data_IF_775802158631
#
_entry.id   IF_775802158631
#
_cell.length_a   1.000
_cell.length_b   1.000
_cell.length_c   1.000
_cell.angle_alpha   90.00
_cell.angle_beta   90.00
_cell.angle_gamma   90.00
#
_symmetry.space_group_name_H-M   'P 1'
#
loop_
_entity.id
_entity.type
_entity.pdbx_description
1 polymer ?
#
# COMPACT_ATOMS: atom_id res chain seq x y z
N UNK A 1 -12.45 1.83 20.16
CA UNK A 1 -12.32 3.26 19.42
C UNK A 1 -11.55 3.28 18.11
N UNK A 2 -11.90 3.73 16.87
CA UNK A 2 -11.46 3.82 15.89
C UNK A 2 -10.60 4.81 15.93
N UNK A 3 -9.49 4.58 15.95
CA UNK A 3 -7.99 5.46 15.68
C UNK A 3 -8.61 7.30 14.60
N UNK A 4 -8.10 7.86 15.31
CA UNK A 4 -8.18 9.38 14.31
C UNK A 4 -6.67 8.64 13.76
N UNK A 5 -6.46 7.78 12.64
CA UNK A 5 -6.07 7.87 11.15
C UNK A 5 -7.03 8.59 10.77
N UNK A 6 -6.18 9.47 10.01
CA UNK A 6 -6.73 10.10 9.28
C UNK A 6 -7.76 8.84 7.63
N UNK A 7 -8.85 9.14 7.36
CA UNK A 7 -9.76 8.24 7.04
C UNK A 7 -9.12 8.04 5.33
N UNK A 8 -8.53 8.81 4.92
CA UNK A 8 -8.01 8.66 3.24
C UNK A 8 -6.55 8.00 3.64
N UNK A 9 -5.68 7.59 4.94
CA UNK A 9 -4.76 7.35 4.57
C UNK A 9 -4.94 5.28 5.30
N UNK A 10 -5.93 5.44 6.54
CA UNK A 10 -6.82 4.28 6.04
C UNK A 10 -6.92 3.58 5.49
N UNK A 11 -8.08 4.36 4.57
CA UNK A 11 -8.37 3.21 3.54
C UNK A 11 -7.30 3.59 1.98
N UNK A 12 -6.51 4.13 2.02
CA UNK A 12 -4.82 4.11 1.35
C UNK A 12 -4.21 2.75 1.45
N UNK A 13 -4.11 2.38 2.69
CA UNK A 13 -3.06 1.67 3.18
C UNK A 13 -4.18 0.20 2.77
N UNK A 14 -5.63 0.09 3.27
CA UNK A 14 -6.67 -1.49 3.16
C UNK A 14 -6.21 -1.72 1.44
N UNK A 15 -6.72 -0.84 0.56
CA UNK A 15 -6.38 -1.06 -0.58
C UNK A 15 -5.32 -1.72 -1.62
N UNK A 16 -3.85 -0.84 -0.71
CA UNK A 16 -2.61 -1.19 -1.15
C UNK A 16 -2.42 -2.77 -0.64
N UNK A 17 -3.01 -3.05 0.73
CA UNK A 17 -2.77 -4.10 1.50
C UNK A 17 -3.76 -5.30 0.77
N UNK A 18 -4.86 -4.69 0.12
CA UNK A 18 -5.66 -5.97 -0.73
C UNK A 18 -5.13 -6.00 -1.88
N UNK A 19 -4.51 -4.88 -2.79
CA UNK A 19 -4.23 -5.04 -3.82
C UNK A 19 -2.77 -6.35 -4.00
N UNK A 20 -2.28 -6.06 -2.83
CA UNK A 20 -1.00 -6.99 -2.75
C UNK A 20 -1.28 -8.25 -2.41
N UNK A 21 -2.39 -8.58 -1.54
CA UNK A 21 -2.70 -9.59 -1.21
C UNK A 21 -3.52 -10.60 -2.52
N UNK A 22 -4.69 -9.60 -3.44
CA UNK A 22 -4.75 -9.91 -4.51
C UNK A 22 -4.00 -10.65 -5.73
N UNK A 23 -2.61 -10.01 -5.49
CA UNK A 23 -1.34 -10.59 -6.63
C UNK A 23 -1.06 -11.40 -5.61
N UNK A 24 -0.15 -11.58 -4.71
CA UNK A 24 -0.03 -13.18 -4.04
C UNK A 24 -0.95 -14.36 -4.34
N UNK A 25 -2.52 -14.27 -4.17
CA UNK A 25 -3.13 -15.27 -4.35
C UNK A 25 -2.95 -15.43 -5.93
N UNK A 26 -3.20 -14.17 -6.79
CA UNK A 26 -2.76 -14.45 -8.33
C UNK A 26 -2.31 -15.13 -8.90
N UNK A 27 -0.85 -14.84 -7.94
CA UNK A 27 0.55 -15.94 -8.43
C UNK A 27 0.43 -17.26 -7.64
N UNK A 28 -0.04 -17.76 -6.57
CA UNK A 28 -0.04 -19.25 -6.18
C UNK A 28 -1.06 -20.19 -7.20
N UNK A 29 -2.72 -19.68 -7.72
CA UNK A 29 -3.40 -20.38 -7.75
C UNK A 29 -3.68 -20.44 -9.62
N UNK A 30 -2.94 -20.96 -10.29
CA UNK A 30 -3.55 -21.09 -12.17
C UNK A 30 -4.22 -22.16 -12.09
N UNK A 31 -5.41 -21.84 -12.64
CA UNK A 31 -6.27 -22.49 -13.28
C UNK A 31 -5.71 -23.47 -14.55
N UNK A 32 -6.15 -24.62 -14.72
CA UNK A 32 -5.99 -25.02 -16.11
C UNK A 32 -6.52 -24.10 -17.42
N UNK A 33 -7.43 -23.75 -17.47
CA UNK A 33 -7.42 -22.66 -18.14
C UNK A 33 -6.86 -21.75 -18.43
N UNK A 34 -5.94 -20.74 -17.58
CA UNK A 34 -4.85 -19.84 -17.86
C UNK A 34 -4.00 -20.56 -18.12
N UNK A 35 -3.38 -21.83 -17.81
CA UNK A 35 -2.15 -22.40 -18.35
C UNK A 35 -2.74 -22.44 -20.14
N UNK A 36 -3.61 -22.76 -20.44
CA UNK A 36 -3.80 -23.34 -21.83
C UNK A 36 -3.70 -21.58 -22.44
N UNK A 37 -4.33 -20.94 -21.99
CA UNK A 37 -4.24 -19.67 -22.65
C UNK A 37 -2.81 -19.16 -22.56
N UNK A 38 -2.18 -18.84 -21.69
CA UNK A 38 -0.64 -18.43 -21.88
C UNK A 38 -0.04 -19.47 -23.11
N UNK A 39 0.07 -20.98 -23.06
CA UNK A 39 0.26 -21.70 -24.06
C UNK A 39 0.30 -20.73 -25.69
N UNK A 40 -1.49 -20.85 -25.38
CA UNK A 40 -2.57 -20.77 -27.09
C UNK A 40 -1.77 -19.32 -27.81
N UNK A 41 -1.86 -18.09 -26.46
CA UNK A 41 -1.26 -16.38 -26.79
C UNK A 41 -0.05 -16.47 -26.99
N UNK A 42 0.69 -17.18 -26.42
CA UNK A 42 2.21 -16.91 -26.09
C UNK A 42 2.83 -17.35 -27.37
N UNK A 43 2.63 -19.21 -27.64
CA UNK A 43 2.94 -19.71 -28.80
C UNK A 43 2.74 -19.62 -30.18
N UNK A 44 1.44 -18.69 -30.20
CA UNK A 44 0.67 -18.19 -31.15
C UNK A 44 0.86 -17.23 -31.76
N UNK A 45 1.50 -16.30 -30.70
CA UNK A 45 2.31 -15.03 -31.47
C UNK A 45 3.64 -15.53 -31.92
N UNK A 46 4.71 -16.58 -31.62
CA UNK A 46 5.91 -16.88 -31.57
C UNK A 46 5.55 -17.55 -32.94
N UNK A 47 4.35 -18.58 -33.03
CA UNK A 47 4.05 -19.21 -34.57
C UNK A 47 3.49 -17.94 -35.57
N UNK A 48 3.40 -16.53 -35.23
CA UNK A 48 2.85 -15.72 -36.30
C UNK A 48 3.53 -15.03 -36.90
N UNK A 49 4.77 -14.85 -35.63
CA UNK A 49 6.34 -13.83 -35.61
C UNK A 49 7.03 -14.75 -36.52
N UNK A 50 7.02 -16.34 -36.58
CA UNK A 50 7.86 -17.01 -37.76
C UNK A 50 7.23 -16.60 -38.96
N UNK A 51 6.15 -16.81 -39.45
CA UNK A 51 5.54 -16.86 -40.55
C UNK A 51 5.72 -15.59 -41.16
N UNK A 52 5.44 -14.93 -40.95
CA UNK A 52 5.46 -12.98 -41.12
C UNK A 52 7.61 -13.13 -41.04
N UNK A 53 8.36 -13.99 -40.66
CA UNK A 53 9.68 -13.73 -40.78
C UNK A 53 10.26 -14.34 -42.15
N UNK A 54 9.55 -15.76 -42.66
CA UNK A 54 9.79 -16.38 -44.04
C UNK A 54 9.39 -15.61 -45.13
N UNK A 55 7.94 -14.60 -44.80
CA UNK A 55 7.85 -13.79 -45.99
C UNK A 55 9.23 -12.28 -46.11
N UNK A 56 10.14 -12.95 -45.19
CA UNK A 56 11.22 -12.04 -46.35
C UNK A 56 11.63 -11.69 -47.04
N UNK A 57 12.19 -10.96 -47.90
CA UNK A 57 13.03 -11.38 -49.26
C UNK A 57 14.12 -10.79 -49.12
N UNK A 58 14.74 -10.49 -48.15
CA UNK A 58 16.41 -10.01 -47.88
C UNK A 58 16.29 -10.06 -46.44
N UNK A 59 18.25 -10.97 -46.23
CA UNK A 59 18.56 -11.38 -45.21
C UNK A 59 20.20 -11.22 -45.24
N UNK A 60 20.25 -9.78 -45.52
CA UNK A 60 21.68 -9.40 -45.82
C UNK A 60 22.23 -8.88 -44.67
N UNK A 61 23.53 -9.18 -44.38
CA UNK A 61 24.16 -9.10 -42.96
C UNK A 61 23.84 -7.39 -42.82
N UNK A 62 23.51 -6.69 -43.49
CA UNK A 62 23.14 -5.22 -42.91
C UNK A 62 21.84 -5.20 -42.56
N UNK A 63 20.66 -5.99 -42.68
CA UNK A 63 19.43 -6.51 -41.91
C UNK A 63 19.65 -6.88 -40.87
N UNK A 64 20.54 -8.62 -40.84
CA UNK A 64 20.63 -9.22 -39.72
C UNK A 64 21.07 -7.93 -38.84
N UNK A 65 22.42 -7.69 -39.01
CA UNK A 65 23.02 -6.37 -37.70
C UNK A 65 22.16 -5.21 -37.58
N UNK A 66 21.23 -4.93 -38.00
CA UNK A 66 20.49 -3.54 -37.66
C UNK A 66 19.25 -4.55 -36.50
N UNK A 67 18.66 -5.54 -37.02
CA UNK A 67 17.75 -6.83 -36.28
C UNK A 67 18.42 -6.45 -35.31
N UNK A 68 19.66 -7.65 -34.76
CA UNK A 68 20.44 -7.76 -33.48
C UNK A 68 20.34 -6.49 -32.66
N UNK A 69 20.45 -5.32 -33.12
CA UNK A 69 20.87 -4.11 -32.37
C UNK A 69 19.10 -3.62 -31.86
N UNK A 70 18.25 -4.07 -32.81
CA UNK A 70 16.68 -3.35 -32.17
C UNK A 70 16.64 -4.48 -31.71
N UNK A 71 17.07 -5.82 -31.59
CA UNK A 71 16.38 -6.79 -30.24
C UNK A 71 17.41 -6.40 -28.94
N UNK A 72 18.33 -6.09 -28.72
CA UNK A 72 18.83 -5.39 -27.77
C UNK A 72 18.65 -3.97 -27.40
N UNK A 73 18.04 -2.95 -28.18
CA UNK A 73 17.13 -1.73 -27.73
C UNK A 73 15.68 -2.35 -27.22
N UNK A 74 15.11 -3.31 -27.78
CA UNK A 74 13.79 -3.45 -27.05
C UNK A 74 14.03 -4.52 -25.88
N UNK A 75 14.78 -4.97 -25.64
CA UNK A 75 15.28 -6.09 -24.06
C UNK A 75 15.73 -4.77 -23.52
N UNK A 76 16.63 -3.71 -23.61
CA UNK A 76 16.99 -2.88 -22.61
C UNK A 76 15.28 -1.74 -22.38
N UNK A 77 14.71 -1.74 -23.58
CA UNK A 77 13.40 -0.48 -23.12
C UNK A 77 12.47 -1.84 -22.58
N UNK A 78 12.17 -3.28 -22.71
CA UNK A 78 11.40 -4.09 -21.88
C UNK A 78 11.89 -4.24 -20.36
N UNK A 79 13.18 -3.94 -19.91
CA UNK A 79 13.41 -3.79 -18.63
C UNK A 79 13.33 -2.94 -17.40
N UNK A 80 13.07 -1.36 -18.52
CA UNK A 80 12.32 -0.31 -17.86
C UNK A 80 11.04 -0.41 -17.82
N UNK A 81 10.86 -0.78 -16.35
CA UNK A 81 9.52 -1.06 -16.33
C UNK A 81 8.98 0.11 -15.25
N UNK A 82 7.82 0.61 -15.72
CA UNK A 82 7.00 1.82 -14.38
C UNK A 82 5.98 1.37 -13.89
N UNK A 83 5.86 1.20 -12.65
CA UNK A 83 4.66 1.13 -11.89
C UNK A 83 3.86 2.47 -12.02
N UNK A 84 2.67 2.41 -12.48
CA UNK A 84 1.82 3.35 -12.78
C UNK A 84 1.24 3.26 -11.28
N UNK A 85 0.25 4.37 -10.83
CA UNK A 85 0.27 4.40 -9.24
C UNK A 85 -0.95 3.25 -8.65
N UNK A 86 -0.51 2.63 -7.43
CA UNK A 86 -0.54 1.68 -6.90
C UNK A 86 -1.92 1.16 -7.29
N UNK A 87 -1.56 -0.51 -7.90
CA UNK A 87 -2.58 -1.14 -7.97
C UNK A 87 -2.97 -0.85 -9.69
N UNK A 88 -2.29 0.16 -10.47
CA UNK A 88 -3.32 0.55 -11.76
C UNK A 88 -2.52 -0.35 -12.91
N UNK A 89 -1.23 -1.21 -12.68
CA UNK A 89 -0.29 -1.88 -13.74
C UNK A 89 0.98 -1.84 -13.71
N UNK A 90 1.82 -2.45 -14.35
CA UNK A 90 3.57 -1.87 -14.80
C UNK A 90 3.58 -1.57 -16.33
N UNK A 91 4.43 -0.59 -16.82
CA UNK A 91 3.78 0.05 -18.45
C UNK A 91 5.61 -0.15 -18.56
N UNK A 92 5.34 -0.61 -20.22
CA UNK A 92 7.35 -0.69 -20.40
C UNK A 92 7.34 0.00 -21.73
N UNK A 93 8.29 1.09 -21.63
CA UNK A 93 7.82 1.83 -22.78
C UNK A 93 8.76 1.67 -23.90
N UNK A 94 8.60 0.51 -24.71
CA UNK A 94 9.24 -0.41 -25.78
C UNK A 94 8.59 0.40 -26.88
N UNK A 95 7.50 1.68 -27.08
CA UNK A 95 6.96 1.94 -28.19
C UNK A 95 8.27 2.73 -29.40
N UNK A 96 9.04 3.69 -28.84
CA UNK A 96 9.90 4.41 -29.51
C UNK A 96 10.88 3.41 -29.99
N UNK A 97 11.19 2.68 -29.49
CA UNK A 97 12.01 1.33 -30.15
C UNK A 97 11.31 0.61 -31.69
N UNK A 98 9.87 0.09 -31.16
CA UNK A 98 8.60 -0.56 -31.66
C UNK A 98 8.56 0.59 -33.14
N UNK A 99 8.02 1.81 -33.12
CA UNK A 99 7.53 2.51 -34.47
C UNK A 99 9.26 2.73 -34.71
N UNK A 100 9.98 2.96 -34.46
CA UNK A 100 11.03 3.13 -35.58
C UNK A 100 11.72 2.07 -35.92
N UNK A 101 11.65 0.68 -35.54
CA UNK A 101 11.84 -0.76 -35.89
C UNK A 101 11.01 -0.76 -37.49
N UNK A 102 10.02 -0.17 -37.28
CA UNK A 102 9.11 -0.42 -38.32
C UNK A 102 9.39 -0.21 -39.76
N UNK A 103 10.06 1.11 -39.34
CA UNK A 103 10.69 1.87 -40.51
C UNK A 103 12.04 1.61 -41.43
N UNK A 104 12.72 0.88 -40.05
CA UNK A 104 14.38 1.16 -40.25
C UNK A 104 14.68 -0.51 -40.54
N UNK A 105 13.56 -1.44 -40.29
CA UNK A 105 13.78 -3.31 -40.28
C UNK A 105 12.58 -3.29 -41.60
N UNK A 106 12.63 -4.51 -41.99
CA UNK A 106 11.50 -4.77 -43.07
C UNK A 106 10.57 -5.29 -42.15
N UNK A 107 9.20 -4.49 -42.49
CA UNK A 107 8.26 -4.64 -41.61
C UNK A 107 7.64 -5.99 -40.83
N UNK A 108 8.17 -7.24 -41.79
CA UNK A 108 7.91 -8.79 -41.06
C UNK A 108 8.66 -8.99 -40.53
N UNK A 109 10.01 -8.84 -40.43
CA UNK A 109 11.01 -8.96 -39.15
C UNK A 109 10.40 -8.43 -37.96
N UNK A 110 9.92 -7.49 -37.83
CA UNK A 110 9.30 -6.71 -36.66
C UNK A 110 9.03 -7.43 -35.57
N UNK A 111 8.04 -8.36 -35.88
CA UNK A 111 7.23 -9.16 -34.54
C UNK A 111 8.21 -10.64 -34.34
N UNK A 112 9.30 -10.47 -35.31
CA UNK A 112 9.99 -11.54 -34.34
C UNK A 112 11.69 -10.87 -33.98
N UNK A 113 11.46 -9.71 -33.99
CA UNK A 113 12.30 -8.60 -33.13
C UNK A 113 11.61 -8.99 -32.05
N UNK A 114 10.46 -8.67 -31.76
CA UNK A 114 10.09 -7.97 -30.45
C UNK A 114 10.20 -9.67 -29.63
N UNK A 115 9.65 -10.80 -30.57
CA UNK A 115 9.67 -11.79 -29.81
C UNK A 115 11.17 -12.30 -29.05
N UNK A 116 12.65 -11.85 -29.87
CA UNK A 116 13.73 -12.47 -29.59
C UNK A 116 14.04 -10.73 -28.47
N UNK A 117 13.47 -10.00 -28.63
CA UNK A 117 13.57 -8.84 -27.28
C UNK A 117 13.31 -9.42 -26.02
N UNK A 118 11.49 -10.07 -26.34
CA UNK A 118 11.10 -10.63 -24.81
C UNK A 118 11.97 -11.68 -24.76
N UNK A 119 12.76 -12.72 -25.47
CA UNK A 119 13.46 -13.56 -24.81
C UNK A 119 14.70 -13.15 -24.19
N UNK A 120 15.01 -11.75 -24.89
CA UNK A 120 16.65 -11.76 -23.80
C UNK A 120 16.28 -11.08 -23.11
N UNK A 121 14.84 -10.37 -23.05
CA UNK A 121 15.32 -9.55 -21.27
C UNK A 121 14.80 -10.39 -20.63
N UNK A 122 14.05 -11.37 -20.53
CA UNK A 122 13.82 -12.49 -19.82
C UNK A 122 15.07 -13.42 -19.36
N UNK A 123 15.87 -13.82 -20.28
CA UNK A 123 16.93 -14.28 -20.24
C UNK A 123 17.94 -14.23 -19.42
N UNK A 124 18.07 -12.19 -19.65
CA UNK A 124 19.18 -11.45 -18.52
C UNK A 124 18.56 -11.09 -16.89
N UNK A 125 17.31 -11.66 -17.03
CA UNK A 125 16.71 -11.58 -15.14
C UNK A 125 17.51 -12.51 -14.41
N UNK A 126 17.74 -12.77 -13.54
CA UNK A 126 18.80 -13.80 -12.56
C UNK A 126 17.10 -14.59 -11.66
N UNK A 127 16.64 -15.05 -12.39
CA UNK A 127 15.58 -15.62 -11.72
C UNK A 127 15.50 -16.94 -11.98
N UNK A 128 14.78 -17.85 -10.79
CA UNK A 128 14.72 -19.24 -10.68
C UNK A 128 14.54 -19.72 -11.99
N UNK A 129 14.43 -21.20 -12.59
CA UNK A 129 14.22 -22.61 -13.70
C UNK A 129 12.96 -21.75 -13.30
N UNK A 130 11.82 -22.10 -12.74
CA UNK A 130 10.51 -22.08 -12.78
C UNK A 130 9.63 -20.41 -13.23
N UNK A 131 10.23 -19.72 -12.34
CA UNK A 131 10.30 -18.11 -12.48
C UNK A 131 10.63 -17.78 -13.71
N UNK A 132 11.85 -17.93 -14.09
CA UNK A 132 11.98 -17.79 -15.89
C UNK A 132 11.12 -18.06 -16.76
N UNK A 133 10.52 -19.38 -16.41
CA UNK A 133 9.79 -19.88 -17.37
C UNK A 133 8.39 -19.48 -17.82
N UNK A 134 7.75 -19.12 -16.10
CA UNK A 134 6.52 -18.24 -16.03
C UNK A 134 6.43 -17.06 -16.72
N UNK A 135 7.63 -16.10 -16.46
CA UNK A 135 8.25 -14.59 -16.82
C UNK A 135 7.82 -14.69 -18.50
N UNK A 136 8.70 -15.76 -19.02
CA UNK A 136 8.75 -15.70 -20.61
C UNK A 136 7.44 -16.13 -21.14
N UNK A 137 6.38 -17.44 -20.48
CA UNK A 137 5.40 -17.35 -21.22
C UNK A 137 4.28 -16.12 -20.73
N UNK A 138 4.50 -15.51 -19.78
CA UNK A 138 3.82 -14.11 -19.60
C UNK A 138 4.26 -13.19 -20.82
N UNK A 139 5.44 -12.75 -20.77
CA UNK A 139 6.37 -12.04 -21.73
C UNK A 139 5.62 -12.14 -23.13
N UNK A 140 5.76 -13.47 -23.56
CA UNK A 140 5.50 -13.93 -25.25
C UNK A 140 4.06 -13.15 -25.09
N UNK A 141 3.20 -13.03 -24.24
CA UNK A 141 1.31 -12.71 -25.04
C UNK A 141 1.55 -11.16 -25.10
N UNK A 142 2.20 -10.16 -24.68
CA UNK A 142 2.59 -9.05 -25.22
C UNK A 142 3.06 -8.79 -26.60
N UNK A 143 3.61 -9.42 -26.79
CA UNK A 143 3.97 -9.38 -28.53
C UNK A 143 3.25 -9.60 -29.38
N UNK A 144 2.02 -9.73 -28.98
CA UNK A 144 0.88 -9.32 -30.08
C UNK A 144 0.50 -7.88 -30.69
N UNK A 145 0.89 -7.22 -29.47
CA UNK A 145 0.61 -5.58 -30.02
C UNK A 145 1.93 -5.48 -31.47
N UNK A 146 2.52 -6.15 -31.38
CA UNK A 146 3.25 -5.53 -32.81
C UNK A 146 2.97 -6.15 -33.96
N UNK A 147 1.66 -7.54 -34.27
CA UNK A 147 1.16 -7.80 -35.15
C UNK A 147 0.32 -6.78 -35.94
N UNK A 148 -0.63 -5.92 -35.35
CA UNK A 148 -1.72 -5.22 -35.99
C UNK A 148 -0.79 -3.71 -36.23
N UNK A 149 0.09 -3.00 -36.14
CA UNK A 149 0.48 -2.32 -37.44
C UNK A 149 1.39 -3.03 -37.60
N UNK A 150 2.11 -4.37 -37.88
CA UNK A 150 2.71 -4.69 -38.79
C UNK A 150 1.93 -5.09 -40.05
N UNK A 151 0.72 -5.89 -39.65
CA UNK A 151 -0.10 -5.88 -41.14
C UNK A 151 -0.91 -4.87 -41.79
N UNK A 152 -1.28 -3.65 -41.15
CA UNK A 152 -1.19 -2.03 -41.13
C UNK A 152 0.01 -1.76 -42.37
N UNK A 153 0.81 -1.76 -41.97
CA UNK A 153 2.14 -1.39 -42.43
C UNK A 153 2.70 -1.97 -43.69
N UNK A 154 2.50 -3.27 -43.82
CA UNK A 154 2.34 -4.25 -44.94
C UNK A 154 1.34 -4.03 -46.22
N UNK A 155 0.35 -3.86 -45.73
CA UNK A 155 -0.65 -3.66 -46.61
C UNK A 155 -0.61 -2.30 -47.45
N UNK A 156 -0.45 -1.10 -46.64
CA UNK A 156 -0.14 0.22 -46.81
C UNK A 156 0.84 0.25 -47.97
N UNK A 157 2.29 -0.39 -47.85
CA UNK A 157 3.54 -0.41 -48.62
C UNK A 157 3.93 0.99 -48.85
N UNK A 158 4.19 2.10 -48.01
CA UNK A 158 4.78 3.18 -47.66
C UNK A 158 6.19 3.57 -48.18
N UNK A 159 7.29 2.36 -48.25
CA UNK A 159 8.06 2.92 -48.57
C UNK A 159 8.68 3.91 -47.05
N UNK A 160 9.23 4.96 -47.63
CA UNK A 160 10.23 5.75 -46.72
C UNK A 160 9.22 6.43 -45.86
N UNK A 161 9.37 6.65 -44.81
CA UNK A 161 8.79 7.16 -43.60
C UNK A 161 8.59 8.74 -43.76
N UNK A 162 7.28 9.59 -43.65
CA UNK A 162 7.14 10.87 -44.41
C UNK A 162 5.84 11.48 -43.57
N UNK A 163 5.87 12.46 -42.77
CA UNK A 163 4.55 13.24 -42.37
C UNK A 163 3.08 12.60 -42.97
N UNK A 164 3.29 13.27 -44.72
CA UNK A 164 2.25 12.93 -45.11
C UNK A 164 1.35 11.07 -45.07
N UNK A 165 1.84 10.39 -44.36
CA UNK A 165 1.44 9.15 -44.21
C UNK A 165 1.01 9.04 -42.99
N UNK A 166 0.70 10.58 -41.94
CA UNK A 166 0.10 10.22 -40.63
C UNK A 166 -1.34 9.44 -40.51
N UNK A 167 -2.18 9.29 -41.58
CA UNK A 167 -3.68 8.86 -40.88
C UNK A 167 -3.32 7.07 -41.54
N UNK A 168 -2.06 6.83 -42.07
CA UNK A 168 -1.78 5.23 -42.19
C UNK A 168 -1.53 4.96 -40.34
N UNK A 169 -0.72 5.60 -39.88
CA UNK A 169 0.48 5.79 -38.54
C UNK A 169 -0.48 5.40 -37.76
N UNK A 170 -1.89 6.20 -37.72
CA UNK A 170 -2.98 6.25 -36.91
C UNK A 170 -3.88 4.69 -36.84
N UNK A 171 -3.57 4.25 -37.89
CA UNK A 171 -4.17 3.27 -37.90
C UNK A 171 -3.54 2.05 -37.74
N UNK A 172 -2.35 2.50 -37.91
CA UNK A 172 -1.43 1.06 -37.19
C UNK A 172 -1.19 1.52 -35.81
N UNK A 173 -1.28 2.48 -35.21
CA UNK A 173 -1.26 3.14 -34.00
C UNK A 173 -3.08 1.97 -33.12
N UNK A 174 -3.76 2.30 -33.67
CA UNK A 174 -5.08 1.73 -33.67
C UNK A 174 -5.40 0.18 -33.64
N UNK A 175 -4.70 -0.16 -34.73
CA UNK A 175 -4.23 -1.98 -34.50
C UNK A 175 -3.92 -2.46 -33.40
N UNK A 176 -2.61 -1.93 -33.15
CA UNK A 176 -1.76 -2.17 -31.98
C UNK A 176 -2.82 -2.00 -30.75
N UNK A 177 -3.27 -0.86 -30.26
CA UNK A 177 -4.78 -1.35 -29.36
C UNK A 177 -5.40 -2.32 -29.47
N UNK A 178 -5.88 -2.64 -30.92
CA UNK A 178 -6.85 -3.70 -31.15
C UNK A 178 -6.52 -4.59 -30.39
N UNK A 179 -5.43 -4.89 -30.78
CA UNK A 179 -4.60 -6.41 -30.42
C UNK A 179 -4.40 -6.49 -29.14
N UNK A 180 -4.01 -5.74 -28.49
CA UNK A 180 -3.83 -5.54 -26.97
C UNK A 180 -5.29 -5.64 -26.11
N UNK A 181 -6.31 -5.27 -26.45
CA UNK A 181 -7.66 -4.86 -26.45
C UNK A 181 -8.04 -6.62 -26.17
N UNK A 182 -8.15 -7.22 -27.60
CA UNK A 182 -8.18 -8.50 -27.88
C UNK A 182 -8.08 -9.78 -26.44
N UNK A 183 -6.34 -9.42 -27.15
CA UNK A 183 -5.75 -10.29 -26.02
C UNK A 183 -5.82 -10.31 -24.61
N UNK A 184 -6.02 -8.82 -23.70
CA UNK A 184 -6.34 -8.84 -22.55
C UNK A 184 -7.33 -9.65 -22.51
N UNK A 185 -8.70 -9.44 -23.30
CA UNK A 185 -9.96 -9.61 -22.88
C UNK A 185 -10.17 -11.34 -22.76
N UNK A 186 -9.37 -11.78 -23.55
CA UNK A 186 -9.33 -13.40 -23.78
C UNK A 186 -8.57 -13.60 -22.45
N UNK A 187 -7.49 -12.79 -22.22
CA UNK A 187 -6.39 -13.52 -20.74
C UNK A 187 -7.63 -13.12 -19.41
N UNK A 188 -8.43 -11.79 -19.74
CA UNK A 188 -9.14 -12.21 -18.44
C UNK A 188 -10.03 -12.90 -18.44
N UNK A 189 -11.00 -13.13 -19.42
CA UNK A 189 -11.62 -14.61 -19.78
C UNK A 189 -11.28 -16.08 -19.24
N UNK A 190 -9.70 -16.15 -19.80
CA UNK A 190 -9.28 -17.38 -19.19
C UNK A 190 -8.99 -17.28 -17.38
N UNK A 191 -8.77 -16.24 -17.05
CA UNK A 191 -8.66 -16.06 -15.36
C UNK A 191 -10.45 -16.08 -14.39
N UNK A 192 -11.53 -16.23 -15.61
CA UNK A 192 -12.71 -15.60 -14.83
C UNK A 192 -13.20 -14.29 -14.61
N UNK A 193 -12.12 -13.02 -14.72
CA UNK A 193 -12.11 -12.10 -14.76
C UNK A 193 -13.25 -11.39 -15.67
N UNK A 194 -13.77 -10.47 -15.37
CA UNK A 194 -15.09 -9.46 -16.31
C UNK A 194 -13.29 -8.61 -16.71
N UNK A 195 -13.71 -8.51 -18.28
CA UNK A 195 -12.66 -7.79 -19.37
C UNK A 195 -12.75 -6.16 -18.66
N UNK A 196 -14.15 -5.77 -18.55
CA UNK A 196 -14.39 -4.53 -18.13
C UNK A 196 -13.73 -3.55 -17.34
N UNK A 197 -13.43 -4.91 -16.18
CA UNK A 197 -12.36 -4.19 -15.37
C UNK A 197 -10.91 -3.74 -15.77
N UNK A 198 -10.71 -3.87 -17.25
CA UNK A 198 -9.52 -3.83 -17.59
C UNK A 198 -9.47 -2.12 -18.38
N UNK A 199 -10.58 -1.98 -18.61
CA UNK A 199 -10.80 -1.10 -19.17
C UNK A 199 -9.98 0.74 -19.01
N UNK A 200 -9.99 0.34 -17.72
CA UNK A 200 -9.10 2.10 -17.40
C UNK A 200 -7.65 1.62 -17.73
N UNK A 201 -6.93 0.39 -17.01
CA UNK A 201 -5.93 0.17 -17.52
C UNK A 201 -5.26 0.39 -18.41
N UNK A 202 -6.25 -0.42 -19.69
CA UNK A 202 -5.48 -0.54 -20.96
C UNK A 202 -5.61 0.86 -22.07
N UNK A 203 -6.93 2.06 -21.40
CA UNK A 203 -6.35 3.01 -21.35
C UNK A 203 -5.86 4.13 -21.06
N UNK A 204 -4.80 4.10 -20.20
CA UNK A 204 -3.75 4.88 -19.83
C UNK A 204 -2.45 4.13 -20.82
N UNK A 205 -2.32 2.65 -20.22
CA UNK A 205 -1.27 2.28 -21.13
C UNK A 205 -1.60 2.96 -22.75
N UNK A 206 -2.41 2.78 -23.42
CA UNK A 206 -2.65 3.09 -24.70
C UNK A 206 -2.71 5.23 -25.15
N UNK A 207 -2.67 5.27 -23.96
CA UNK A 207 -2.61 7.08 -23.57
C UNK A 207 -0.44 7.69 -23.68
N UNK A 208 -0.18 6.57 -23.04
CA UNK A 208 1.24 6.59 -22.74
C UNK A 208 2.23 6.01 -24.10
N UNK A 209 1.37 5.21 -24.71
CA UNK A 209 1.85 4.75 -26.09
C UNK A 209 1.58 5.24 -27.43
N UNK A 210 0.82 5.83 -27.10
CA UNK A 210 -0.04 7.33 -28.04
C UNK A 210 0.58 8.62 -27.84
N UNK A 211 2.04 8.49 -26.95
CA UNK A 211 2.37 9.76 -26.35
C UNK A 211 4.12 9.53 -26.62
N UNK A 212 4.51 8.01 -26.80
CA UNK A 212 5.53 7.83 -26.97
C UNK A 212 5.86 7.48 -28.59
N UNK A 213 4.65 6.87 -29.47
CA UNK A 213 4.86 6.61 -31.02
C UNK A 213 5.45 8.01 -31.85
N UNK A 214 5.10 9.10 -31.50
CA UNK A 214 5.60 10.12 -31.95
C UNK A 214 7.33 10.13 -32.05
N UNK A 215 7.87 9.79 -31.31
CA UNK A 215 8.96 10.20 -30.58
C UNK A 215 9.80 8.97 -31.71
N UNK A 216 9.33 7.78 -31.50
CA UNK A 216 9.85 6.61 -32.79
C UNK A 216 9.90 7.21 -33.70
N UNK A 217 8.76 7.88 -34.55
CA UNK A 217 8.36 8.21 -35.54
C UNK A 217 9.78 9.07 -36.15
N UNK A 218 9.72 10.38 -35.04
CA UNK A 218 10.71 11.53 -35.69
C UNK A 218 11.91 10.83 -35.57
N UNK A 219 12.27 9.71 -35.14
CA UNK A 219 13.71 9.52 -34.62
C UNK A 219 13.85 8.56 -36.17
N UNK A 220 12.50 7.80 -36.86
CA UNK A 220 12.53 7.17 -37.84
C UNK A 220 12.41 8.33 -39.10
N UNK A 221 12.48 9.59 -39.37
CA UNK A 221 11.59 10.06 -40.34
C UNK A 221 13.50 11.18 -40.34
N UNK A 222 13.84 11.30 -39.31
CA UNK A 222 15.33 12.17 -38.91
C UNK A 222 16.24 11.04 -39.59
N UNK A 223 16.18 10.29 -39.14
CA UNK A 223 17.17 9.31 -39.84
C UNK A 223 16.93 8.75 -41.24
N UNK A 224 15.81 9.05 -41.89
CA UNK A 224 15.74 8.57 -43.35
C UNK A 224 15.20 6.95 -43.58
N UNK A 225 14.88 6.43 -42.02
CA UNK A 225 15.16 5.24 -42.32
C UNK A 225 15.91 4.38 -42.51
N UNK A 226 16.54 4.83 -41.61
CA UNK A 226 18.12 4.39 -41.92
C UNK A 226 18.39 4.37 -40.34
N UNK A 227 20.00 3.62 -40.04
CA UNK A 227 20.21 3.32 -38.63
C UNK A 227 20.76 5.44 -38.23
N UNK A 228 20.64 6.15 -38.78
CA UNK A 228 21.24 7.36 -38.11
C UNK A 228 20.02 7.68 -37.56
N UNK A 229 18.57 7.12 -36.72
CA UNK A 229 17.50 7.36 -36.11
C UNK A 229 18.10 6.62 -34.72
N UNK A 230 19.19 5.33 -34.51
CA UNK A 230 19.53 4.80 -33.50
C UNK A 230 19.90 6.19 -32.24
N UNK A 231 20.92 6.89 -32.43
CA UNK A 231 21.57 7.70 -31.45
C UNK A 231 20.26 8.36 -30.93
N UNK A 232 19.29 9.11 -31.30
CA UNK A 232 18.01 9.66 -30.58
C UNK A 232 17.08 8.08 -29.66
N UNK A 233 17.06 7.41 -30.77
CA UNK A 233 16.04 6.08 -30.20
C UNK A 233 17.04 5.99 -28.42
N UNK A 234 18.30 5.79 -28.70
CA UNK A 234 19.04 5.05 -27.36
C UNK A 234 18.78 6.34 -26.51
N UNK A 235 18.91 7.77 -26.76
CA UNK A 235 18.90 8.96 -25.49
C UNK A 235 17.23 9.32 -25.18
N UNK A 236 16.30 8.77 -25.90
CA UNK A 236 14.78 8.42 -25.53
C UNK A 236 14.46 7.42 -24.67
N UNK A 237 15.42 6.21 -25.17
CA UNK A 237 15.68 5.25 -24.16
C UNK A 237 16.14 5.16 -22.76
N UNK A 238 17.12 6.11 -22.82
CA UNK A 238 18.15 5.62 -21.74
C UNK A 238 17.73 7.04 -20.75
N UNK A 239 17.31 8.31 -21.47
CA UNK A 239 16.02 9.28 -20.77
C UNK A 239 14.90 8.72 -19.65
N UNK A 240 13.89 7.63 -20.60
CA UNK A 240 13.04 7.13 -19.71
C UNK A 240 13.19 6.17 -18.81
N UNK A 241 14.61 5.73 -18.79
CA UNK A 241 15.27 4.60 -18.13
C UNK A 241 15.53 5.37 -16.60
N UNK A 242 16.16 6.66 -16.71
CA UNK A 242 16.38 7.08 -15.77
C UNK A 242 15.66 7.67 -14.82
N UNK A 243 14.57 8.41 -15.68
CA UNK A 243 13.28 8.41 -14.70
C UNK A 243 12.38 7.59 -14.56
N UNK A 244 12.32 6.53 -14.75
CA UNK A 244 11.87 5.33 -14.05
C UNK A 244 12.81 5.07 -13.10
N UNK A 245 13.53 4.68 -12.76
CA UNK A 245 14.64 4.56 -12.01
C UNK A 245 14.67 5.51 -10.85
N UNK A 246 14.68 6.83 -11.22
CA UNK A 246 14.24 7.83 -10.19
C UNK A 246 12.86 7.92 -9.43
N UNK A 247 11.98 7.44 -10.09
CA UNK A 247 10.86 7.39 -9.39
C UNK A 247 10.85 6.45 -8.66
N UNK A 248 11.13 4.82 -9.07
CA UNK A 248 10.96 3.83 -8.58
C UNK A 248 11.55 3.97 -6.98
N UNK A 249 12.44 4.67 -7.02
CA UNK A 249 13.67 4.61 -5.53
C UNK A 249 12.94 6.11 -4.62
N UNK A 250 12.14 7.26 -5.07
CA UNK A 250 11.04 7.66 -4.60
C UNK A 250 10.05 6.82 -3.93
N UNK A 251 9.28 6.41 -3.98
CA UNK A 251 8.38 5.06 -3.75
C UNK A 251 8.85 4.05 -2.82
N UNK A 252 9.91 3.66 -2.87
CA UNK A 252 10.89 2.65 -2.01
C UNK A 252 11.23 3.00 -1.03
N UNK A 253 11.93 4.83 -1.20
CA UNK A 253 12.31 5.41 -0.11
C UNK A 253 10.91 5.94 0.91
N UNK A 254 9.67 6.38 0.07
CA UNK A 254 8.16 6.32 0.95
C UNK A 254 7.61 5.38 1.94
N UNK A 255 7.82 4.09 1.39
CA UNK A 255 7.32 3.02 2.04
C UNK A 255 8.17 2.50 2.89
N UNK A 256 9.88 2.59 2.99
CA UNK A 256 10.31 2.38 3.90
C UNK A 256 10.24 3.67 5.17
N UNK A 257 10.31 4.85 4.43
CA UNK A 257 9.90 5.67 6.27
C UNK A 257 8.22 5.58 6.47
N UNK A 258 7.47 5.43 5.76
CA UNK A 258 6.33 4.42 5.86
C UNK A 258 6.16 3.69 7.56
N UNK A 259 6.93 2.58 7.51
CA UNK A 259 7.03 1.38 7.89
C UNK A 259 7.77 1.62 9.02
N UNK A 260 9.11 2.63 8.86
CA UNK A 260 10.15 2.92 9.91
C UNK A 260 8.92 4.17 11.14
N UNK A 261 8.07 4.45 10.92
CA UNK A 261 6.81 5.03 11.31
C UNK A 261 6.17 4.49 12.36
N UNK A 262 5.25 3.43 11.46
CA UNK A 262 4.59 2.50 11.98
C UNK A 262 5.48 1.72 12.69
N UNK A 263 6.44 1.37 12.79
CA UNK A 263 7.23 0.32 14.05
C UNK A 263 7.46 1.26 15.13
N UNK A 264 8.47 2.39 14.55
CA UNK A 264 8.36 3.63 16.26
C UNK A 264 7.43 3.99 16.74
N UNK A 265 5.81 4.35 16.10
CA UNK A 265 4.57 4.33 16.91
C UNK A 265 4.22 2.63 17.63
N UNK A 266 4.37 1.66 16.92
CA UNK A 266 4.18 0.45 17.62
C UNK A 266 5.45 0.42 18.72
N UNK A 267 6.73 0.79 18.78
CA UNK A 267 7.39 0.55 20.07
C UNK A 267 7.42 1.58 21.00
N UNK A 268 6.77 2.61 21.06
CA UNK A 268 6.43 3.64 21.84
C UNK A 268 5.63 3.19 23.14
N UNK A 269 6.13 3.40 24.21
CA UNK A 269 5.72 2.99 25.24
C UNK A 269 4.65 4.04 26.29
N UNK A 270 4.67 5.11 26.02
CA UNK A 270 4.13 6.56 26.18
C UNK A 270 3.11 7.14 25.52
N UNK A 271 1.97 7.44 26.35
CA UNK A 271 1.16 8.22 25.73
C UNK A 271 1.29 9.69 25.45
N UNK A 272 1.14 10.10 23.97
CA UNK A 272 2.17 11.48 23.94
C UNK A 272 0.88 12.38 23.97
N UNK A 273 -0.27 12.61 24.58
CA UNK A 273 -1.16 13.47 25.54
C UNK A 273 -0.95 13.70 26.58
N UNK A 274 -0.65 12.80 27.35
CA UNK A 274 -0.32 12.91 28.95
C UNK A 274 0.86 12.63 29.11
N UNK A 275 1.42 12.03 28.41
CA UNK A 275 3.08 11.77 29.39
C UNK A 275 2.84 9.76 29.97
N UNK A 276 2.17 9.50 30.12
CA UNK A 276 2.03 8.26 31.25
C UNK A 276 1.99 7.19 30.04
N UNK A 277 2.16 5.83 30.91
CA UNK A 277 2.29 4.59 30.10
C UNK A 277 0.78 4.45 28.95
N UNK A 278 0.85 4.23 27.95
CA UNK A 278 0.08 4.04 26.83
C UNK A 278 -0.26 2.34 26.87
N UNK A 279 -1.16 2.32 26.25
CA UNK A 279 -2.12 0.99 26.46
C UNK A 279 -0.98 -0.25 26.47
N UNK A 280 -0.37 -0.70 25.57
CA UNK A 280 0.94 -1.70 25.42
C UNK A 280 1.82 -1.54 26.48
N UNK A 281 2.14 -0.35 26.77
CA UNK A 281 2.99 -0.64 28.29
C UNK A 281 2.27 -0.88 29.41
N UNK A 282 0.77 -0.57 29.67
CA UNK A 282 0.05 -1.39 30.77
C UNK A 282 0.22 -2.30 30.52
N UNK A 283 -0.06 -3.36 29.51
CA UNK A 283 -0.41 -4.61 29.04
C UNK A 283 1.04 -5.56 29.93
N UNK A 284 1.74 -4.76 28.86
CA UNK A 284 3.15 -5.30 29.73
C UNK A 284 3.72 -5.42 30.96
N UNK A 285 3.06 -4.94 31.82
CA UNK A 285 3.30 -4.18 33.07
C UNK A 285 2.35 -5.07 33.60
N UNK A 286 1.14 -5.78 33.61
CA UNK A 286 0.34 -6.63 33.60
C UNK A 286 0.64 -7.86 34.30
N UNK A 287 1.29 -7.73 32.80
CA UNK A 287 1.75 -9.26 32.27
C UNK A 287 3.16 -9.58 33.16
N UNK A 288 3.73 -8.52 33.66
CA UNK A 288 5.10 -8.70 34.49
C UNK A 288 5.00 -8.96 36.23
N UNK A 289 3.45 -7.94 36.36
CA UNK A 289 2.60 -8.12 37.68
C UNK A 289 2.27 -9.60 37.91
N UNK A 290 1.65 -10.42 36.76
CA UNK A 290 1.35 -11.48 36.73
C UNK A 290 1.88 -12.48 37.32
N UNK A 291 3.27 -12.32 36.74
CA UNK A 291 4.73 -13.54 36.64
C UNK A 291 4.39 -13.41 38.19
N UNK A 292 5.33 -12.06 38.77
CA UNK A 292 5.70 -11.69 40.10
C UNK A 292 4.90 -12.28 41.12
N UNK A 293 3.38 -12.28 41.10
CA UNK A 293 2.38 -12.57 41.95
C UNK A 293 2.29 -14.44 42.06
N UNK A 294 2.26 -14.97 40.99
CA UNK A 294 2.60 -15.96 40.72
C UNK A 294 3.77 -17.15 41.11
N UNK A 295 4.79 -16.04 41.37
CA UNK A 295 5.85 -16.56 41.84
C UNK A 295 6.00 -16.15 43.18
N UNK A 296 5.74 -15.32 44.33
CA UNK A 296 5.38 -15.18 45.50
C UNK A 296 3.55 -14.50 45.98
N UNK A 297 3.26 -15.67 45.67
CA UNK A 297 1.52 -15.39 46.23
C UNK A 297 1.31 -15.24 47.09
N UNK A 298 1.88 -14.96 48.54
CA UNK A 298 1.20 -15.22 49.75
C UNK A 298 2.31 -13.16 50.67
N UNK A 299 3.57 -13.37 49.56
CA UNK A 299 4.59 -12.15 49.77
C UNK A 299 4.23 -10.68 48.57
N UNK A 300 3.30 -10.93 47.80
CA UNK A 300 3.10 -9.94 46.59
C UNK A 300 1.74 -9.51 46.71
N UNK A 301 1.27 -8.25 46.13
CA UNK A 301 0.14 -8.07 46.18
C UNK A 301 -0.29 -7.18 45.21
N UNK A 302 -1.49 -7.26 44.54
CA UNK A 302 -1.33 -6.72 43.06
C UNK A 302 -2.84 -5.69 43.50
N UNK A 303 -2.94 -4.64 43.22
CA UNK A 303 -3.90 -3.85 42.97
C UNK A 303 -4.30 -2.95 41.97
N UNK A 304 -5.72 -2.71 41.16
CA UNK A 304 -5.83 -2.18 40.33
C UNK A 304 -6.94 -0.72 40.07
N UNK A 305 -6.66 0.34 40.20
CA UNK A 305 -7.35 1.39 39.80
C UNK A 305 -7.96 1.49 38.70
N UNK A 306 -8.82 1.89 38.03
CA UNK A 306 -9.59 1.80 36.95
C UNK A 306 -10.51 3.29 36.90
N UNK A 307 -9.96 4.48 36.32
CA UNK A 307 -10.90 5.88 36.26
C UNK A 307 -11.31 6.22 34.72
N UNK A 308 -12.61 6.83 34.38
CA UNK A 308 -12.67 7.16 33.42
C UNK A 308 -13.19 8.04 33.36
N UNK A 309 -13.04 9.55 32.73
CA UNK A 309 -13.68 10.55 32.46
C UNK A 309 -15.12 11.03 32.12
N UNK A 310 -15.54 11.41 33.10
CA UNK A 310 -17.10 11.91 32.42
C UNK A 310 -17.82 12.81 32.00
N UNK A 311 -18.46 12.64 30.77
CA UNK A 311 -19.11 13.64 29.59
C UNK A 311 -17.91 14.41 28.74
N UNK A 312 -16.98 13.53 28.58
CA UNK A 312 -15.58 13.87 27.53
C UNK A 312 -16.34 14.01 26.63
N UNK A 313 -17.31 13.00 25.68
CA UNK A 313 -18.04 13.15 23.98
C UNK A 313 -18.48 14.59 24.57
N UNK A 314 -19.63 14.85 25.26
CA UNK A 314 -20.50 16.16 25.24
C UNK A 314 -19.53 17.38 25.43
N UNK A 315 -18.49 17.47 26.36
CA UNK A 315 -17.50 18.19 26.61
C UNK A 315 -17.03 18.87 24.71
N UNK A 316 -16.42 17.83 24.13
CA UNK A 316 -16.00 17.68 22.68
C UNK A 316 -17.39 18.24 22.14
N UNK A 317 -18.59 17.89 22.24
CA UNK A 317 -19.50 18.45 21.28
C UNK A 317 -19.72 19.75 21.25
N UNK A 318 -20.09 20.49 22.40
CA UNK A 318 -19.89 21.46 23.22
C UNK A 318 -19.23 22.86 22.95
N UNK A 319 -17.95 22.40 23.38
CA UNK A 319 -16.86 23.26 23.53
C UNK A 319 -15.73 23.18 23.01
N UNK A 320 -15.67 21.65 21.53
CA UNK A 320 -14.55 21.42 20.89
C UNK A 320 -13.79 20.30 21.58
N UNK A 321 -12.84 19.69 20.72
CA UNK A 321 -11.81 18.76 21.26
C UNK A 321 -10.74 19.14 21.65
N UNK A 322 -10.71 20.50 21.60
CA UNK A 322 -9.26 21.06 22.51
C UNK A 322 -9.73 20.96 24.05
N UNK A 323 -10.83 21.72 24.31
CA UNK A 323 -11.53 21.61 25.73
C UNK A 323 -11.38 20.10 26.09
N UNK A 324 -11.93 18.89 25.49
CA UNK A 324 -11.79 17.62 25.85
C UNK A 324 -10.05 17.09 26.30
N UNK A 325 -9.55 17.62 25.30
CA UNK A 325 -8.22 17.23 25.31
C UNK A 325 -7.54 17.81 26.33
N UNK A 326 -7.62 19.42 26.61
CA UNK A 326 -6.98 19.73 28.06
C UNK A 326 -7.58 18.88 29.38
N UNK A 327 -9.03 18.11 29.61
CA UNK A 327 -9.35 17.22 30.38
C UNK A 327 -8.32 16.46 30.19
N UNK A 328 -8.02 16.22 29.11
CA UNK A 328 -7.35 14.47 29.70
C UNK A 328 -6.23 14.96 30.09
N UNK A 329 -5.40 15.58 29.42
CA UNK A 329 -4.47 15.81 29.98
C UNK A 329 -4.24 16.53 31.88
N UNK A 330 -5.46 17.17 31.90
CA UNK A 330 -5.60 17.40 33.32
C UNK A 330 -5.63 16.69 34.62
N UNK A 331 -6.49 15.36 34.09
CA UNK A 331 -6.93 14.10 34.56
C UNK A 331 -5.20 12.81 34.78
N UNK A 332 -4.42 13.48 33.49
CA UNK A 332 -3.46 12.83 33.60
C UNK A 332 -2.17 13.61 34.65
N UNK A 333 -2.51 15.04 34.93
CA UNK A 333 -1.87 15.47 36.02
C UNK A 333 -1.91 15.17 37.21
N UNK A 334 -3.03 15.11 37.65
CA UNK A 334 -3.76 14.54 38.66
C UNK A 334 -3.42 13.46 39.32
N UNK A 335 -3.52 11.96 38.39
CA UNK A 335 -2.66 10.95 38.28
C UNK A 335 -1.35 10.99 38.72
N UNK A 336 -0.31 11.48 38.18
CA UNK A 336 1.10 12.00 38.31
C UNK A 336 1.47 12.66 39.47
N UNK A 337 0.20 13.73 39.94
CA UNK A 337 0.77 14.50 41.76
C UNK A 337 0.25 13.52 42.82
N UNK A 338 -0.73 12.75 42.38
CA UNK A 338 -1.76 11.90 43.76
C UNK A 338 -1.15 10.33 43.29
N UNK A 339 -0.46 9.75 42.81
CA UNK A 339 -0.45 8.14 42.23
C UNK A 339 1.22 8.34 43.01
N UNK A 340 1.50 7.11 43.81
CA UNK A 340 2.48 6.74 44.40
C UNK A 340 3.80 6.42 43.07
N UNK A 341 5.16 6.78 43.01
CA UNK A 341 6.28 6.58 41.89
C UNK A 341 6.51 5.08 42.07
N UNK A 342 6.45 4.11 42.42
CA UNK A 342 6.30 3.23 41.96
C UNK A 342 5.48 2.53 41.47
N UNK A 343 3.97 3.02 41.68
CA UNK A 343 3.17 2.82 40.65
C UNK A 343 2.77 2.79 39.22
N UNK A 344 2.52 2.41 38.45
CA UNK A 344 2.22 2.30 36.83
C UNK A 344 0.98 2.90 36.45
N UNK A 345 1.23 4.28 35.95
CA UNK A 345 -0.25 4.99 35.74
C UNK A 345 -0.04 4.62 33.81
N UNK A 346 -0.98 4.49 33.26
CA UNK A 346 -1.37 4.32 31.79
C UNK A 346 -3.00 4.99 31.58
N UNK A 347 -2.39 5.52 30.61
CA UNK A 347 -4.01 5.75 29.48
C UNK A 347 -3.92 5.03 28.54
N UNK A 348 -5.43 4.15 28.54
CA UNK A 348 -5.72 3.28 28.04
C UNK A 348 -6.42 3.55 27.10
N UNK A 349 -7.02 4.87 26.28
CA UNK A 349 -7.33 5.03 25.49
C UNK A 349 -8.37 6.18 26.02
N UNK A 350 -9.00 6.70 24.81
CA UNK A 350 -9.99 7.95 25.13
C UNK A 350 -9.91 8.93 26.55
N UNK A 351 -10.89 8.50 27.25
CA UNK A 351 -10.90 9.08 28.59
C UNK A 351 -10.94 7.56 29.38
N UNK A 352 -10.32 6.75 30.00
CA UNK A 352 -9.76 5.23 30.10
C UNK A 352 -7.74 6.05 30.74
N UNK A 353 -8.41 5.57 32.05
CA UNK A 353 -6.99 5.78 32.73
C UNK A 353 -6.91 4.47 33.61
N UNK A 354 -5.97 3.67 34.31
CA UNK A 354 -5.36 2.64 35.16
C UNK A 354 -4.22 2.90 35.50
N UNK A 355 -4.00 2.18 36.87
CA UNK A 355 -3.26 1.92 38.11
C UNK A 355 -2.92 1.08 38.28
N UNK A 356 -1.46 0.55 38.26
CA UNK A 356 -1.52 -0.80 38.97
C UNK A 356 -0.42 -0.43 39.63
N UNK A 357 -0.78 -0.77 40.97
CA UNK A 357 -0.20 -0.60 42.50
C UNK A 357 0.57 -2.57 42.91
N UNK A 358 1.60 -2.46 43.14
CA UNK A 358 2.46 -3.59 43.55
C UNK A 358 3.01 -3.18 44.76
N UNK A 359 3.34 -4.47 45.31
CA UNK A 359 4.06 -5.06 46.71
C UNK A 359 3.55 -5.32 47.54
N UNK A 360 4.99 -5.70 48.82
CA UNK A 360 4.01 -6.58 49.80
C UNK A 360 2.54 -6.14 50.49
N UNK A 361 1.95 -6.93 51.13
CA UNK A 361 1.03 -6.58 52.00
C UNK A 361 0.96 -5.92 52.83
N UNK A 362 -0.43 -4.86 52.09
CA UNK A 362 -0.25 -3.44 53.28
C UNK A 362 0.39 -2.37 52.74
N UNK A 363 1.48 -2.41 51.39
CA UNK A 363 2.16 -1.55 51.11
C UNK A 363 1.28 -0.40 50.84
N UNK A 364 -0.05 -0.47 49.63
CA UNK A 364 -0.99 0.46 49.40
C UNK A 364 -2.00 0.35 50.20
N UNK A 365 -2.41 1.49 50.43
CA UNK A 365 -4.07 1.55 50.61
C UNK A 365 -4.95 2.46 49.86
N UNK A 366 -5.15 1.29 48.77
CA UNK A 366 -5.93 1.71 47.69
C UNK A 366 -7.52 2.87 47.82
N UNK A 367 -8.22 2.11 48.86
CA UNK A 367 -9.18 3.19 49.72
C UNK A 367 -8.76 4.81 49.74
N UNK A 368 -7.55 4.77 50.57
CA UNK A 368 -7.30 6.54 50.66
C UNK A 368 -6.94 6.75 49.25
N UNK A 369 -5.78 6.27 48.47
CA UNK A 369 -5.77 6.64 47.08
C UNK A 369 -7.12 6.89 46.34
N UNK A 370 -8.08 6.47 46.47
CA UNK A 370 -9.29 6.41 45.89
C UNK A 370 -9.84 7.53 46.31
N UNK A 371 -10.12 8.14 47.56
CA UNK A 371 -9.95 9.25 48.55
C UNK A 371 -9.76 10.72 47.76
N UNK A 372 -8.14 10.14 47.68
CA UNK A 372 -7.04 11.51 47.12
C UNK A 372 -7.32 11.79 45.74
N UNK A 373 -7.49 10.69 44.87
CA UNK A 373 -8.02 10.88 43.45
C UNK A 373 -9.50 12.16 43.41
N UNK A 374 -10.26 11.10 44.37
CA UNK A 374 -11.45 12.38 43.94
C UNK A 374 -11.68 13.48 44.95
N UNK A 375 -10.74 13.63 45.55
CA UNK A 375 -10.48 15.02 46.36
C UNK A 375 -9.92 15.55 45.22
N UNK A 376 -8.86 15.34 44.72
CA UNK A 376 -8.04 15.96 43.91
C UNK A 376 -8.84 16.74 42.63
N UNK A 377 -9.65 15.77 42.24
CA UNK A 377 -10.32 15.77 40.96
C UNK A 377 -11.83 16.72 41.29
N UNK A 378 -12.48 16.55 42.35
CA UNK A 378 -13.33 17.47 42.96
C UNK A 378 -12.98 19.34 43.12
N UNK A 379 -12.02 19.29 43.74
CA UNK A 379 -11.22 20.35 43.97
C UNK A 379 -10.82 21.60 42.52
N UNK A 380 -10.70 21.01 41.24
CA UNK A 380 -9.76 21.41 40.10
C UNK A 380 -10.86 22.87 39.95
N UNK A 381 -10.35 23.64 39.48
CA UNK A 381 -11.10 25.19 38.47
C UNK A 381 -11.46 24.00 37.92
N UNK A 382 -12.50 25.24 36.64
CA UNK A 382 -12.88 24.66 35.46
C UNK A 382 -11.91 25.13 34.57
N UNK A 383 -11.83 23.72 33.54
CA UNK A 383 -10.72 23.59 32.62
C UNK A 383 -11.33 24.28 31.27
N UNK A 384 -10.59 25.42 30.35
CA UNK A 384 -11.23 25.69 29.39
C UNK A 384 -12.88 25.71 29.26
N UNK A 385 -13.30 25.70 30.24
CA UNK A 385 -14.62 25.99 30.28
C UNK A 385 -15.75 24.84 30.73
N UNK A 386 -14.85 23.91 31.13
CA UNK A 386 -15.69 22.51 31.00
C UNK A 386 -15.47 22.19 32.81
N UNK A 387 -16.05 21.47 33.24
CA UNK A 387 -15.39 21.38 34.90
C UNK A 387 -14.92 19.60 34.79
N UNK A 388 -13.87 19.22 35.46
CA UNK A 388 -13.42 17.76 35.42
C UNK A 388 -14.67 16.95 36.34
N UNK A 389 -14.48 16.27 35.83
CA UNK A 389 -15.44 15.03 36.75
C UNK A 389 -14.78 13.73 35.87
N UNK A 390 -14.55 12.49 36.87
CA UNK A 390 -14.01 11.59 36.32
C UNK A 390 -14.86 10.56 37.52
N UNK A 391 -15.07 9.28 36.65
CA UNK A 391 -15.49 7.90 38.05
C UNK A 391 -14.04 7.09 37.95
N UNK A 392 -14.05 6.82 39.39
CA UNK A 392 -12.75 5.31 39.69
C UNK A 392 -13.55 4.16 40.40
N UNK A 393 -12.63 3.04 40.20
CA UNK A 393 -12.71 1.84 40.28
C UNK A 393 -11.67 1.33 40.94
N UNK A 394 -11.54 0.30 42.01
CA UNK A 394 -10.56 -0.46 42.37
C UNK A 394 -11.04 -1.89 41.98
N UNK A 395 -10.31 -2.85 42.30
CA UNK A 395 -10.06 -3.87 42.48
C UNK A 395 -8.70 -4.61 43.24
N UNK A 396 -8.81 -5.08 44.01
CA UNK A 396 -7.47 -6.35 44.47
C UNK A 396 -7.60 -7.72 43.94
N UNK A 397 -6.28 -8.13 43.92
CA UNK A 397 -6.31 -9.51 43.36
C UNK A 397 -5.74 -10.16 44.89
N UNK A 398 -6.91 -11.02 45.38
CA UNK A 398 -6.08 -11.88 46.19
C UNK A 398 -5.35 -13.05 45.91
N UNK A 399 -4.91 -13.95 46.74
CA UNK A 399 -4.08 -15.14 46.58
C UNK A 399 -4.43 -16.09 45.45
N UNK A 400 -5.80 -16.40 45.20
CA UNK A 400 -6.32 -17.24 44.73
C UNK A 400 -6.81 -16.91 43.38
N UNK A 401 -7.06 -15.74 43.19
CA UNK A 401 -7.71 -15.15 42.01
C UNK A 401 -6.37 -14.54 40.57
N UNK A 402 -6.61 -13.89 39.86
CA UNK A 402 -5.67 -13.56 38.71
C UNK A 402 -6.10 -11.93 38.50
N UNK A 403 -4.99 -11.54 38.35
CA UNK A 403 -5.03 -10.00 37.63
C UNK A 403 -6.02 -9.27 36.99
N UNK A 404 -6.80 -10.50 36.30
CA UNK A 404 -7.96 -10.42 35.19
C UNK A 404 -8.95 -9.78 35.95
N UNK A 405 -9.35 -10.90 37.00
CA UNK A 405 -10.35 -10.51 38.09
C UNK A 405 -10.46 -9.10 38.90
N UNK A 406 -9.15 -9.10 39.09
CA UNK A 406 -9.23 -7.71 39.48
C UNK A 406 -9.52 -6.37 38.78
N UNK A 407 -9.08 -6.40 37.45
CA UNK A 407 -9.04 -5.28 36.51
C UNK A 407 -11.14 -5.68 36.22
N UNK A 408 -11.74 -6.73 36.09
CA UNK A 408 -13.08 -7.03 36.48
C UNK A 408 -14.33 -6.24 37.58
N UNK A 409 -13.43 -6.69 38.43
CA UNK A 409 -13.60 -5.84 40.00
C UNK A 409 -13.90 -3.83 39.53
N UNK A 410 -12.53 -3.44 39.48
CA UNK A 410 -12.08 -2.28 39.06
C UNK A 410 -13.61 -1.57 38.26
N UNK A 411 -13.96 -2.28 36.76
CA UNK A 411 -14.32 -2.05 35.92
C UNK A 411 -16.11 -1.69 36.62
N UNK A 412 -16.37 -2.79 37.17
CA UNK A 412 -17.35 -2.92 38.01
C UNK A 412 -17.98 -1.57 39.02
N UNK A 413 -16.51 -1.46 39.75
CA UNK A 413 -16.65 -0.08 40.62
C UNK A 413 -16.83 0.92 40.05
N UNK A 414 -16.16 1.32 38.53
CA UNK A 414 -16.39 2.38 37.94
C UNK A 414 -17.69 2.77 37.54
N UNK A 415 -18.37 1.43 36.93
CA UNK A 415 -19.92 1.68 36.43
C UNK A 415 -20.84 2.20 37.48
N UNK A 416 -20.35 1.57 39.10
CA UNK A 416 -21.16 1.77 40.00
C UNK A 416 -21.06 3.13 40.10
N UNK A 417 -19.79 3.62 40.07
CA UNK A 417 -19.41 5.06 40.84
C UNK A 417 -20.04 6.00 39.65
N UNK A 418 -20.10 5.71 38.31
CA UNK A 418 -19.99 6.61 37.20
C UNK A 418 -22.15 6.64 37.65
N UNK A 419 -22.69 5.64 37.87
CA UNK A 419 -24.12 5.51 38.32
C UNK A 419 -24.72 6.49 39.22
N UNK A 420 -24.15 6.24 40.39
CA UNK A 420 -23.75 7.12 41.46
C UNK A 420 -24.03 8.69 41.33
N UNK A 421 -22.86 9.10 40.33
CA UNK A 421 -22.68 10.54 40.30
C UNK A 421 -23.84 11.27 39.08
N UNK A 422 -24.20 10.23 38.53
CA UNK A 422 -25.26 10.39 37.50
C UNK A 422 -26.62 10.94 38.17
N UNK A 423 -26.85 10.06 39.54
CA UNK A 423 -28.38 10.01 40.48
C UNK A 423 -28.06 11.57 41.13
N UNK A 424 -26.65 11.66 41.89
CA UNK A 424 -26.62 12.87 42.42
C UNK A 424 -26.60 14.43 41.55
N UNK A 425 -26.63 14.30 40.53
CA UNK A 425 -26.53 15.09 39.78
C UNK A 425 -27.64 15.57 38.53
N UNK A 426 -29.29 15.85 38.76
CA UNK A 426 -30.27 15.73 38.17
C UNK A 426 -30.16 16.48 37.26
N UNK A 427 -30.45 16.08 35.79
CA UNK A 427 -30.03 16.86 34.76
C UNK A 427 -30.66 18.32 34.97
N UNK A 428 -29.88 19.52 35.02
CA UNK A 428 -30.33 21.11 34.64
C UNK A 428 -31.01 21.35 33.55
N UNK A 429 -31.30 20.53 32.76
CA UNK A 429 -31.47 21.07 31.69
C UNK A 429 -33.18 20.96 30.96
N UNK A 430 -33.22 20.83 31.83
CA UNK A 430 -35.13 21.08 31.03
C UNK A 430 -36.15 21.79 31.71
N UNK A 431 -35.69 23.04 32.14
CA UNK A 431 -36.42 24.22 32.58
C UNK A 431 -35.35 25.69 31.96
N UNK A 432 -35.88 25.51 30.22
CA UNK A 432 -35.84 26.61 29.81
C UNK A 432 -36.30 26.11 28.23
N UNK A 433 -37.66 26.40 28.44
CA UNK A 433 -38.91 26.66 27.43
C UNK A 433 -38.40 27.89 26.26
#
# INVERSE_FOLDING_TARGET
MKSDSDPDVDAALEETLEVAARREHARTTRTPADRLAIVLLGGGFAAVALIFAVATPDYSWRVIGTFVLFVAMHAIANRTEFELRAGLGSMVPTEPVLVAAFFVLPVNLVPLMVLFGLLLSTATRRDSLPQFRRTLAVSMISGWHSIGPAVVLLVADLGRPALQHWPVYLLALFAQFGSDVVVASLRCMSLGIDPRKMGQPLLWTFAIDASLAPLGLAAAIAGEGKLGAVPLLVAVVVLVALLAQDRRRHVESSLMLGEAIVTARGEARVDAMTGQANRRAWEEAVDAASDRLDADPDGHRVSIVLADLDHLKRTNDTLGHEAGDALIRTLGDVFRTVVPHDATVARLGGDEFAVLLEGPPGSHDVADLLAQLRLATDNLQPVSGAQLSASFGSGSCPPERSIRDAVRIADKAVFADKASRRAARPDRGDLAG
#
